data_IF_407789756785
#
_entry.id   IF_407789756785
#
_cell.length_a   1.000
_cell.length_b   1.000
_cell.length_c   1.000
_cell.angle_alpha   90.00
_cell.angle_beta   90.00
_cell.angle_gamma   90.00
#
_symmetry.space_group_name_H-M   'P 1'
#
loop_
_entity.id
_entity.type
_entity.pdbx_description
1 polymer ?
#
# COMPACT_ATOMS: atom_id res chain seq x y z
N UNK A 1 16.54 7.71 3.66
CA UNK A 1 15.70 7.88 5.15
C UNK A 1 14.15 6.69 4.69
N UNK A 2 14.22 5.47 5.43
CA UNK A 2 12.87 4.72 5.76
C UNK A 2 11.92 5.56 5.29
N UNK A 3 10.88 5.33 5.02
CA UNK A 3 10.05 5.87 4.62
C UNK A 3 9.26 4.60 5.73
N UNK A 4 8.38 4.59 6.66
CA UNK A 4 7.42 4.22 7.65
C UNK A 4 6.44 4.85 7.40
N UNK A 5 5.27 3.95 6.92
CA UNK A 5 3.89 4.66 6.69
C UNK A 5 3.12 4.07 8.07
N UNK A 6 3.20 4.83 9.11
CA UNK A 6 1.68 4.54 10.55
C UNK A 6 0.46 5.11 9.98
N UNK A 7 -0.17 3.99 9.62
CA UNK A 7 -1.49 4.45 9.79
C UNK A 7 -2.50 4.42 11.09
N UNK A 8 -2.97 5.92 11.12
CA UNK A 8 -3.24 5.99 12.86
C UNK A 8 -5.23 5.56 12.72
N UNK A 9 -5.55 5.12 13.57
CA UNK A 9 -7.23 4.91 13.44
C UNK A 9 -7.85 6.04 12.72
N UNK A 10 -8.05 5.67 11.13
CA UNK A 10 -9.11 7.03 10.40
C UNK A 10 -10.80 6.77 10.65
N UNK A 11 -11.04 7.48 11.25
CA UNK A 11 -13.09 7.61 11.43
C UNK A 11 -13.79 7.69 10.48
N UNK A 12 -14.40 6.94 10.30
CA UNK A 12 -15.67 6.04 9.30
C UNK A 12 -15.28 4.69 8.65
N UNK A 13 -15.28 3.93 7.53
CA UNK A 13 -15.75 2.99 7.11
C UNK A 13 -14.02 2.63 7.38
N UNK A 14 -12.83 3.06 7.68
CA UNK A 14 -11.83 2.62 8.04
C UNK A 14 -11.41 2.09 9.53
N UNK A 15 -12.52 2.14 10.35
CA UNK A 15 -12.44 1.37 11.58
C UNK A 15 -12.72 -0.22 10.80
N UNK A 16 -13.17 -1.00 10.25
CA UNK A 16 -13.60 -2.08 9.75
C UNK A 16 -12.08 -2.77 9.07
N UNK A 17 -11.60 -1.63 8.01
CA UNK A 17 -10.52 -2.24 7.53
C UNK A 17 -9.20 -2.33 8.76
N UNK A 18 -9.00 -1.20 9.40
CA UNK A 18 -8.27 -1.70 10.64
C UNK A 18 -8.65 -3.02 11.68
N UNK A 19 -9.78 -3.33 12.09
CA UNK A 19 -10.13 -4.18 12.38
C UNK A 19 -9.75 -5.52 12.26
N UNK A 20 -9.48 -5.67 11.00
CA UNK A 20 -9.52 -6.67 9.56
C UNK A 20 -7.69 -6.88 9.34
N UNK A 21 -6.85 -5.78 9.54
CA UNK A 21 -5.34 -5.86 9.76
C UNK A 21 -5.23 -6.01 10.99
N UNK A 22 -6.00 -5.85 11.83
CA UNK A 22 -5.31 -6.13 13.82
C UNK A 22 -5.39 -7.74 13.58
N UNK A 23 -6.78 -8.08 13.00
CA UNK A 23 -7.14 -9.47 13.39
C UNK A 23 -6.15 -10.14 12.74
N UNK A 24 -5.36 -10.22 11.32
CA UNK A 24 -4.14 -10.67 10.58
C UNK A 24 -2.78 -10.41 11.33
N UNK A 25 -2.69 -9.38 12.68
CA UNK A 25 -1.24 -9.09 13.00
C UNK A 25 -1.23 -9.75 14.35
N UNK A 26 -0.62 -8.99 14.94
CA UNK A 26 0.15 -9.01 16.62
C UNK A 26 0.33 -7.46 16.84
N UNK A 27 -0.83 -7.01 17.98
CA UNK A 27 -0.56 -6.10 18.30
C UNK A 27 0.74 -5.80 19.50
N UNK A 28 1.90 -4.42 19.65
CA UNK A 28 3.23 -5.16 20.03
C UNK A 28 2.76 -3.21 20.26
N UNK A 29 4.11 -3.14 21.56
CA UNK A 29 4.49 -1.69 22.28
C UNK A 29 5.82 -1.62 22.19
N UNK A 30 6.62 -2.75 21.55
CA UNK A 30 8.18 -3.04 21.68
C UNK A 30 8.82 -2.65 21.07
N UNK A 31 8.84 -1.72 19.94
CA UNK A 31 9.20 -1.06 19.30
C UNK A 31 11.22 -0.63 19.67
N UNK A 32 11.78 -1.35 19.61
CA UNK A 32 13.53 -1.37 19.78
C UNK A 32 13.92 -0.86 18.92
N UNK A 33 14.68 0.38 18.63
CA UNK A 33 15.59 0.80 17.85
C UNK A 33 17.58 0.49 18.06
N UNK A 34 17.74 -0.46 17.20
CA UNK A 34 19.04 -0.90 18.00
C UNK A 34 20.10 -0.30 17.08
N UNK A 35 21.11 0.78 17.84
CA UNK A 35 21.74 1.49 16.82
C UNK A 35 23.79 0.99 17.39
N UNK A 36 24.01 -0.61 16.89
CA UNK A 36 24.93 -1.09 16.99
C UNK A 36 24.93 -1.88 18.11
N UNK A 37 25.84 -2.39 18.63
CA UNK A 37 25.65 -3.32 19.95
C UNK A 37 24.96 -2.76 21.27
N UNK A 38 25.30 -1.33 21.72
CA UNK A 38 25.20 -0.82 22.69
C UNK A 38 23.83 0.03 23.15
N UNK A 39 23.60 0.79 21.91
CA UNK A 39 22.89 1.77 21.83
C UNK A 39 20.89 0.97 21.56
N UNK A 40 20.01 0.64 22.39
CA UNK A 40 18.80 0.82 22.37
C UNK A 40 17.98 1.45 22.68
N UNK A 41 17.23 2.16 21.96
CA UNK A 41 15.72 3.17 22.23
C UNK A 41 14.98 2.80 21.93
N UNK A 42 13.94 2.68 22.96
CA UNK A 42 12.51 2.29 22.99
C UNK A 42 11.92 3.32 22.47
N UNK A 43 11.51 3.03 21.10
CA UNK A 43 10.75 4.47 20.00
C UNK A 43 8.96 4.35 21.00
N UNK A 44 8.48 3.42 21.83
CA UNK A 44 7.32 3.31 22.14
C UNK A 44 7.08 2.71 23.73
N UNK A 45 7.85 3.06 24.33
CA UNK A 45 7.37 2.75 25.69
C UNK A 45 6.57 3.44 26.09
N UNK A 46 5.33 2.42 25.78
CA UNK A 46 3.80 3.02 26.29
C UNK A 46 3.50 3.84 27.44
N UNK A 47 2.52 5.18 27.22
CA UNK A 47 2.27 5.84 28.54
C UNK A 47 2.19 5.37 29.88
N UNK A 48 2.35 4.16 30.03
CA UNK A 48 2.82 3.71 31.31
C UNK A 48 3.74 4.04 32.17
N UNK A 49 4.52 4.18 31.42
CA UNK A 49 6.12 4.39 32.49
C UNK A 49 6.23 5.99 31.66
N UNK A 50 5.96 6.63 31.50
CA UNK A 50 6.36 8.13 31.46
C UNK A 50 5.50 8.70 32.82
N UNK A 51 6.62 9.60 33.70
CA UNK A 51 6.37 10.06 34.97
C UNK A 51 4.90 10.47 34.94
N UNK A 52 4.22 10.42 35.83
CA UNK A 52 2.87 11.45 35.71
C UNK A 52 2.56 12.81 35.27
N UNK A 53 3.84 13.61 35.34
CA UNK A 53 3.85 15.01 35.31
C UNK A 53 3.85 15.00 33.42
N UNK A 54 3.86 14.09 32.54
CA UNK A 54 4.00 14.17 31.27
C UNK A 54 2.83 14.05 31.10
N UNK A 55 1.95 12.77 31.80
CA UNK A 55 0.29 12.45 31.20
C UNK A 55 -0.95 13.33 31.39
N UNK A 56 -1.33 14.09 30.53
CA UNK A 56 -2.76 14.41 31.06
C UNK A 56 -3.31 13.09 31.24
N UNK A 57 -3.79 12.96 32.48
CA UNK A 57 -5.12 12.02 32.82
C UNK A 57 -6.39 11.45 31.42
N UNK A 58 -6.70 12.67 31.26
CA UNK A 58 -7.86 12.85 30.26
C UNK A 58 -7.30 11.85 28.79
N UNK A 59 -6.52 11.57 28.80
CA UNK A 59 -5.85 11.25 27.76
C UNK A 59 -5.94 9.84 27.01
N UNK A 60 -6.58 9.24 26.14
CA UNK A 60 -6.50 7.91 26.24
C UNK A 60 -5.33 7.30 25.60
N UNK A 61 -5.09 5.82 26.74
CA UNK A 61 -3.77 5.03 26.12
C UNK A 61 -3.45 5.01 24.89
N UNK A 62 -2.09 5.38 24.42
CA UNK A 62 -1.95 5.34 23.01
C UNK A 62 -2.65 3.85 21.92
N UNK A 63 -2.76 4.22 20.78
CA UNK A 63 -2.87 2.56 20.33
C UNK A 63 -1.66 1.65 19.59
N UNK A 64 -1.51 0.61 20.29
CA UNK A 64 -0.51 -0.33 20.31
C UNK A 64 -0.18 -0.60 18.48
N UNK A 65 0.56 -0.57 18.07
CA UNK A 65 1.05 -0.61 16.93
C UNK A 65 1.12 -2.08 16.18
N UNK A 66 0.01 -2.67 14.98
CA UNK A 66 0.34 -4.08 14.20
C UNK A 66 1.20 -4.52 13.96
N UNK A 67 1.84 -5.35 14.27
CA UNK A 67 3.09 -6.18 13.64
C UNK A 67 2.33 -7.00 12.85
N UNK A 68 2.60 -7.36 11.49
CA UNK A 68 1.72 -7.86 10.38
C UNK A 68 2.49 -8.27 9.13
N UNK A 69 2.54 -9.83 9.02
CA UNK A 69 3.50 -9.84 7.72
C UNK A 69 2.75 -9.19 6.34
N UNK A 70 3.67 -8.93 5.55
CA UNK A 70 3.84 -8.21 4.24
C UNK A 70 2.48 -8.95 3.65
N UNK A 71 2.63 -10.14 3.31
CA UNK A 71 1.66 -10.91 2.64
C UNK A 71 0.05 -11.05 3.37
N UNK A 72 0.14 -10.89 4.56
CA UNK A 72 -1.45 -11.28 5.50
C UNK A 72 -2.23 -9.63 5.26
N UNK A 73 -1.48 -8.61 5.54
CA UNK A 73 -1.85 -7.21 4.95
C UNK A 73 -1.91 -7.04 3.65
N UNK A 74 -1.46 -7.10 2.98
CA UNK A 74 -2.02 -7.53 1.12
C UNK A 74 -2.95 -7.93 0.98
N UNK A 75 -3.76 -9.40 2.00
CA UNK A 75 -4.66 -10.20 1.46
C UNK A 75 -5.93 -9.40 2.24
N UNK A 76 -5.28 -8.62 3.75
CA UNK A 76 -6.34 -7.92 4.58
C UNK A 76 -6.96 -6.44 3.78
N UNK A 77 -6.26 -5.67 2.77
CA UNK A 77 -6.43 -4.59 2.09
C UNK A 77 -7.63 -5.32 1.10
N UNK A 78 -7.12 -6.28 0.23
CA UNK A 78 -7.45 -6.88 -0.96
C UNK A 78 -8.65 -7.66 -1.04
N UNK A 79 -8.96 -8.24 0.35
CA UNK A 79 -10.86 -8.67 0.62
C UNK A 79 -11.32 -7.30 1.33
N UNK A 80 -10.83 -6.03 1.93
CA UNK A 80 -11.90 -5.20 1.86
C UNK A 80 -11.74 -4.48 1.25
N UNK A 81 -11.24 -4.39 -0.11
CA UNK A 81 -11.68 -3.82 -1.28
C UNK A 81 -12.98 -4.68 -2.40
N UNK A 82 -12.38 -5.60 -2.66
CA UNK A 82 -13.61 -6.60 -2.97
C UNK A 82 -14.86 -6.51 -1.82
N UNK A 83 -14.94 -6.96 -0.82
CA UNK A 83 -16.01 -6.66 -0.27
C UNK A 83 -17.07 -5.19 -0.54
N UNK A 84 -15.61 -4.02 -0.26
CA UNK A 84 -16.65 -2.72 -0.73
C UNK A 84 -17.12 -2.62 -2.06
N UNK A 85 -16.82 -3.39 -3.37
CA UNK A 85 -17.01 -2.96 -4.74
C UNK A 85 -17.75 -4.45 -5.35
N UNK A 86 -17.66 -5.15 -5.19
CA UNK A 86 -17.98 -6.86 -5.16
C UNK A 86 -19.49 -5.93 -5.17
N UNK A 87 -20.60 -6.52 -6.41
CA UNK A 87 -21.67 -5.62 -6.48
C UNK A 87 -22.82 -6.04 -5.12
N UNK A 88 -23.65 -4.99 -4.62
CA UNK A 88 -24.45 -5.52 -3.26
C UNK A 88 -25.50 -6.57 -4.13
N UNK A 89 -26.25 -7.17 -3.47
CA UNK A 89 -27.50 -8.11 -3.45
C UNK A 89 -28.51 -7.25 -4.73
N UNK A 90 -28.37 -6.25 -5.20
CA UNK A 90 -29.17 -5.74 -6.17
C UNK A 90 -29.28 -6.38 -7.60
N UNK A 91 -30.13 -6.51 -8.31
CA UNK A 91 -29.86 -7.68 -9.57
C UNK A 91 -29.10 -6.53 -10.51
N UNK A 92 -28.43 -5.48 -10.52
CA UNK A 92 -27.77 -4.60 -11.44
C UNK A 92 -26.21 -4.44 -10.86
N UNK A 93 -26.30 -5.40 -11.19
CA UNK A 93 -24.18 -6.40 -10.44
C UNK A 93 -23.33 -5.26 -11.65
N UNK A 94 -23.14 -4.19 -11.42
CA UNK A 94 -21.74 -3.68 -12.58
C UNK A 94 -20.74 -4.13 -11.52
N UNK A 95 -20.12 -4.79 -11.59
CA UNK A 95 -18.54 -5.40 -10.84
C UNK A 95 -17.71 -4.39 -10.96
N UNK A 96 -17.37 -3.22 -10.03
CA UNK A 96 -17.08 -1.70 -9.79
C UNK A 96 -15.25 -2.11 -10.24
N UNK A 97 -15.08 -3.59 -9.60
CA UNK A 97 -13.72 -3.69 -9.19
C UNK A 97 -13.28 -4.95 -10.55
N UNK A 98 -12.76 -4.92 -11.48
CA UNK A 98 -11.96 -5.96 -12.02
C UNK A 98 -10.32 -6.14 -11.03
N UNK A 99 -10.07 -7.36 -10.51
CA UNK A 99 -9.04 -7.57 -10.39
C UNK A 99 -8.18 -8.81 -11.04
N UNK A 100 -6.70 -8.28 -11.46
CA UNK A 100 -6.61 -9.22 -12.63
C UNK A 100 -4.94 -9.99 -12.14
N UNK A 101 -5.23 -11.09 -11.55
CA UNK A 101 -3.81 -11.63 -11.04
C UNK A 101 -2.98 -12.40 -12.19
N UNK A 102 -1.87 -12.56 -11.88
CA UNK A 102 -0.45 -13.05 -13.05
C UNK A 102 -0.80 -12.40 -14.40
N UNK A 103 -1.21 -11.39 -14.16
CA UNK A 103 -1.18 -10.27 -15.47
C UNK A 103 -0.16 -8.94 -14.87
N UNK A 104 1.00 -8.99 -15.77
CA UNK A 104 1.97 -7.82 -15.77
C UNK A 104 1.96 -6.52 -16.61
N UNK A 105 1.86 -5.68 -16.26
CA UNK A 105 1.97 -4.49 -17.28
C UNK A 105 3.18 -4.21 -17.31
N UNK A 106 3.64 -4.48 -19.08
CA UNK A 106 5.04 -3.78 -19.58
C UNK A 106 5.35 -2.97 -20.18
N UNK A 107 3.85 -2.39 -20.37
CA UNK A 107 3.91 -0.93 -21.30
C UNK A 107 2.76 0.06 -21.06
N UNK A 108 3.08 1.31 -21.23
CA UNK A 108 1.85 2.53 -20.96
C UNK A 108 1.70 3.49 -21.80
N UNK A 109 0.59 3.55 -22.65
CA UNK A 109 0.72 5.10 -23.46
C UNK A 109 -0.24 5.84 -22.69
N UNK A 110 0.16 6.81 -22.35
CA UNK A 110 -0.16 7.90 -21.62
C UNK A 110 -0.96 9.02 -22.41
N UNK A 111 -0.39 8.82 -23.91
CA UNK A 111 -0.80 9.45 -24.93
C UNK A 111 -2.29 8.56 -24.80
N UNK A 112 -2.29 7.66 -25.57
CA UNK A 112 -3.65 7.04 -26.20
C UNK A 112 -4.68 6.84 -24.97
N UNK A 113 -3.82 6.95 -23.77
CA UNK A 113 -4.46 6.02 -22.75
C UNK A 113 -4.62 4.66 -22.66
N UNK A 114 -3.91 3.99 -22.90
CA UNK A 114 -3.79 2.76 -22.91
C UNK A 114 -2.67 1.90 -22.35
N UNK A 115 -2.85 0.55 -21.65
CA UNK A 115 -1.55 -0.35 -21.14
C UNK A 115 -1.55 -1.30 -21.82
N UNK A 116 -0.45 -1.82 -21.67
CA UNK A 116 -0.09 -3.36 -22.33
C UNK A 116 0.24 -4.35 -21.27
N UNK A 117 -0.74 -5.13 -21.38
CA UNK A 117 -0.41 -6.49 -20.15
C UNK A 117 0.18 -7.89 -21.09
N UNK A 118 0.67 -8.68 -20.24
CA UNK A 118 1.08 -9.42 -20.28
C UNK A 118 0.81 -10.35 -19.51
N UNK A 119 0.24 -12.12 -19.55
CA UNK A 119 0.36 -13.05 -18.85
C UNK A 119 1.68 -13.43 -18.50
N UNK A 120 2.02 -13.54 -16.43
CA UNK A 120 3.27 -13.94 -16.69
C UNK A 120 3.14 -15.89 -16.49
N UNK A 121 3.40 -16.82 -17.48
CA UNK A 121 3.26 -17.80 -17.09
C UNK A 121 4.01 -18.75 -18.16
N UNK A 122 4.58 -18.27 -19.33
CA UNK A 122 5.87 -18.69 -20.58
C UNK A 122 5.39 -18.46 -21.85
N UNK A 123 6.52 -18.80 -22.52
CA UNK A 123 6.84 -19.21 -23.69
C UNK A 123 6.50 -18.20 -25.04
N UNK A 124 5.14 -18.12 -24.82
CA UNK A 124 3.77 -17.32 -25.87
C UNK A 124 2.88 -16.78 -25.38
N UNK A 125 3.62 -16.08 -24.63
CA UNK A 125 2.47 -15.01 -23.63
C UNK A 125 2.16 -13.41 -24.82
N UNK A 126 1.35 -13.69 -25.52
CA UNK A 126 0.34 -12.53 -26.41
C UNK A 126 -0.04 -11.34 -24.97
N UNK A 127 0.87 -10.25 -25.98
CA UNK A 127 0.62 -8.96 -25.34
C UNK A 127 -1.04 -8.44 -25.38
N UNK A 128 -1.39 -7.85 -24.39
CA UNK A 128 -2.56 -7.30 -24.38
C UNK A 128 -2.99 -6.04 -24.15
N UNK A 129 -3.82 -5.46 -24.71
CA UNK A 129 -3.80 -3.91 -25.07
C UNK A 129 -5.20 -3.45 -24.22
N UNK A 130 -5.25 -2.82 -22.85
CA UNK A 130 -6.07 -2.60 -22.47
C UNK A 130 -6.41 -1.04 -21.90
N UNK A 131 -8.00 -0.45 -22.32
CA UNK A 131 -8.29 0.32 -22.71
C UNK A 131 -9.43 1.08 -23.34
N UNK A 132 -9.53 2.12 -24.08
CA UNK A 132 -8.94 3.41 -22.98
C UNK A 132 -9.86 3.54 -21.85
N UNK A 133 -8.45 4.33 -20.76
CA UNK A 133 -8.95 4.46 -19.42
C UNK A 133 -9.10 6.02 -19.27
N UNK A 134 -9.89 6.54 -18.62
CA UNK A 134 -9.99 7.97 -18.06
C UNK A 134 -8.46 8.27 -16.78
N UNK A 135 -8.34 7.69 -16.51
CA UNK A 135 -7.46 7.50 -14.72
C UNK A 135 -6.32 6.30 -15.16
N UNK A 136 -4.79 6.76 -15.32
CA UNK A 136 -4.39 5.42 -14.78
C UNK A 136 -3.16 5.82 -13.22
N UNK A 137 -3.29 4.85 -12.91
CA UNK A 137 -2.79 5.03 -11.23
C UNK A 137 -1.56 4.40 -11.15
N UNK A 138 -0.54 4.83 -10.90
CA UNK A 138 1.08 3.82 -11.17
C UNK A 138 1.37 3.12 -9.53
N UNK A 139 0.66 1.97 -9.21
CA UNK A 139 1.24 1.38 -8.19
C UNK A 139 2.31 0.60 -7.89
N UNK A 140 2.44 -0.04 -8.94
CA UNK A 140 4.25 -1.26 -9.55
C UNK A 140 5.25 -0.73 -8.52
N UNK A 141 5.07 0.12 -7.38
CA UNK A 141 6.38 0.10 -7.01
C UNK A 141 7.92 0.59 -7.46
N UNK A 142 8.85 0.28 -7.27
CA UNK A 142 9.80 1.04 -7.20
C UNK A 142 10.30 1.25 -9.23
N UNK A 143 10.05 -0.21 -9.60
CA UNK A 143 10.15 -0.15 -11.69
C UNK A 143 9.16 -0.34 -12.21
N UNK A 144 8.09 0.77 -11.42
CA UNK A 144 6.57 0.76 -12.52
C UNK A 144 6.77 1.27 -14.08
N UNK A 145 6.35 0.03 -14.78
CA UNK A 145 5.94 0.80 -16.17
C UNK A 145 5.06 2.02 -16.73
N UNK A 146 4.46 2.13 -15.14
CA UNK A 146 3.42 3.31 -15.75
C UNK A 146 3.92 4.99 -15.44
N UNK A 147 5.01 4.80 -14.25
CA UNK A 147 5.70 6.01 -14.01
C UNK A 147 6.77 6.13 -15.55
N UNK A 148 7.10 5.25 -15.89
CA UNK A 148 8.30 5.34 -17.44
C UNK A 148 7.50 5.77 -18.25
N UNK A 149 6.00 5.28 -18.70
CA UNK A 149 5.28 5.97 -19.83
C UNK A 149 4.65 7.58 -19.61
N UNK A 150 4.22 7.75 -18.21
CA UNK A 150 4.33 9.22 -18.02
C UNK A 150 5.79 9.84 -17.96
N UNK A 151 6.77 10.09 -17.53
CA UNK A 151 7.79 10.15 -18.17
C UNK A 151 8.38 11.10 -19.35
N UNK A 152 7.67 9.34 -20.92
CA UNK A 152 7.93 9.92 -21.57
C UNK A 152 6.90 10.73 -22.33
N UNK A 153 5.61 10.62 -21.79
CA UNK A 153 4.79 11.47 -22.57
C UNK A 153 4.77 12.97 -22.12
N UNK A 154 5.34 13.32 -20.98
CA UNK A 154 5.43 14.26 -20.19
C UNK A 154 6.27 15.56 -21.08
N UNK A 155 5.94 16.68 -21.52
CA UNK A 155 6.50 17.14 -22.24
C UNK A 155 7.75 18.01 -21.65
N UNK A 156 8.64 18.34 -21.88
CA UNK A 156 10.25 18.45 -22.12
C UNK A 156 11.01 18.16 -20.49
N UNK A 157 10.72 16.71 -19.84
CA UNK A 157 10.94 16.30 -19.03
C UNK A 157 10.08 17.11 -17.69
N UNK A 158 8.95 17.20 -17.66
CA UNK A 158 8.29 18.46 -16.97
C UNK A 158 8.05 17.14 -15.62
N UNK A 159 7.90 16.01 -16.10
CA UNK A 159 7.80 14.75 -14.74
C UNK A 159 9.01 14.27 -14.52
N UNK A 160 9.26 14.70 -12.91
CA UNK A 160 10.84 14.38 -12.20
C UNK A 160 10.29 12.93 -11.60
N UNK A 161 10.52 11.77 -11.32
CA UNK A 161 10.05 11.14 -9.98
C UNK A 161 11.79 10.72 -9.32
N UNK A 162 11.61 10.43 -7.78
CA UNK A 162 12.35 10.19 -7.10
C UNK A 162 12.71 8.75 -7.44
N UNK A 163 13.61 8.56 -8.24
CA UNK A 163 13.88 6.76 -8.76
C UNK A 163 14.66 6.76 -7.31
N UNK A 164 14.96 6.02 -6.16
CA UNK A 164 15.38 5.63 -4.64
C UNK A 164 15.86 4.21 -5.08
N UNK A 165 17.38 3.99 -5.51
CA UNK A 165 17.94 2.78 -5.41
C UNK A 165 17.52 2.27 -4.30
N UNK A 166 16.80 0.90 -4.56
CA UNK A 166 16.88 -0.41 -3.33
C UNK A 166 17.99 -0.55 -2.53
N UNK A 167 17.93 -0.20 -0.94
CA UNK A 167 19.03 -0.69 -0.37
C UNK A 167 19.23 -1.54 -0.42
N UNK A 168 20.48 -1.90 -0.49
CA UNK A 168 21.32 -3.20 -0.74
C UNK A 168 21.70 -3.91 -2.16
N UNK A 169 20.88 -3.49 -3.32
CA UNK A 169 21.19 -2.68 -4.69
C UNK A 169 22.51 -2.80 -4.99
#
# INVERSE_FOLDING_TARGET
GRSRSSMRSVAGDDVRLWDEVKRRGFESDKFVLRVGSKLKFKLRDGAPNLPRAFRDDDEPPPEPSVLVYQSDLCAALLDELERKYAGGDDDDDDDRLDVRFGERVNGVDAYANYLTTEVGDGEDDAATILGPFDLLAGCGGGNSPVRAGIAQAAPGGAFEADARGLPGA
#
